data_IF_812189288864
#
_entry.id   IF_812189288864
#
_cell.length_a   1.000
_cell.length_b   1.000
_cell.length_c   1.000
_cell.angle_alpha   90.00
_cell.angle_beta   90.00
_cell.angle_gamma   90.00
#
_symmetry.space_group_name_H-M   'P 1'
#
loop_
_entity.id
_entity.type
_entity.pdbx_description
1 polymer ?
#
# COMPACT_ATOMS: atom_id res chain seq x y z
N UNK A 1 -23.44 -51.84 36.27
CA UNK A 1 -23.33 -51.80 38.03
C UNK A 1 -21.65 -52.24 38.43
N UNK A 2 -21.29 -51.26 39.22
CA UNK A 2 -20.08 -50.88 40.07
C UNK A 2 -18.94 -50.71 39.27
N UNK A 3 -17.70 -50.23 39.43
CA UNK A 3 -18.08 -48.73 40.48
C UNK A 3 -16.18 -48.24 40.03
N UNK A 4 -16.00 -47.11 40.52
CA UNK A 4 -15.09 -46.27 40.33
C UNK A 4 -13.70 -46.95 41.04
N UNK A 5 -12.95 -46.45 39.99
CA UNK A 5 -11.32 -46.33 40.40
C UNK A 5 -10.85 -44.65 40.67
N UNK A 6 -10.18 -44.05 41.62
CA UNK A 6 -9.87 -42.94 41.73
C UNK A 6 -8.48 -42.87 42.01
N UNK A 7 -7.73 -41.90 40.78
CA UNK A 7 -5.99 -42.18 41.14
C UNK A 7 -5.56 -40.69 41.39
N UNK A 8 -5.46 -40.13 42.35
CA UNK A 8 -4.65 -38.98 42.87
C UNK A 8 -3.31 -39.05 42.28
N UNK A 9 -2.57 -37.93 42.22
CA UNK A 9 -1.24 -37.26 41.49
C UNK A 9 -1.56 -35.47 41.88
N UNK A 10 -0.86 -35.31 43.36
CA UNK A 10 0.20 -35.12 43.95
C UNK A 10 0.66 -33.62 43.07
N UNK A 11 0.14 -32.63 44.11
CA UNK A 11 0.87 -31.58 44.07
C UNK A 11 2.52 -32.11 44.25
N UNK A 12 3.32 -30.79 44.11
CA UNK A 12 4.64 -30.34 44.83
C UNK A 12 4.49 -29.36 45.41
N UNK A 13 4.96 -28.74 46.16
CA UNK A 13 5.91 -28.04 47.21
C UNK A 13 5.68 -26.71 46.70
N UNK A 14 5.55 -26.08 47.97
CA UNK A 14 6.16 -24.76 49.08
C UNK A 14 7.17 -24.18 48.79
N UNK A 15 7.42 -23.83 47.91
CA UNK A 15 8.93 -22.96 48.01
C UNK A 15 8.82 -21.04 48.09
N UNK A 16 9.54 -21.42 49.22
CA UNK A 16 11.02 -20.41 49.96
C UNK A 16 9.69 -18.67 50.08
N UNK A 17 9.21 -17.96 50.57
CA UNK A 17 9.28 -16.78 51.31
C UNK A 17 10.77 -16.12 51.08
N UNK A 18 11.02 -15.31 50.15
CA UNK A 18 12.09 -14.53 50.10
C UNK A 18 11.44 -13.16 50.26
N UNK A 19 12.61 -12.63 52.03
CA UNK A 19 12.03 -11.69 51.79
C UNK A 19 12.56 -10.27 51.04
N UNK A 20 11.34 -9.80 50.64
CA UNK A 20 11.17 -8.46 49.26
C UNK A 20 11.87 -7.35 50.29
N UNK A 21 12.73 -6.92 50.67
CA UNK A 21 13.24 -6.07 50.98
C UNK A 21 12.80 -4.71 50.10
N UNK A 22 12.16 -3.87 50.96
CA UNK A 22 11.02 -2.76 50.37
C UNK A 22 12.25 -1.83 49.23
N UNK A 23 11.84 -1.84 47.90
CA UNK A 23 12.58 -0.72 47.58
C UNK A 23 12.63 0.67 48.29
N UNK A 24 13.62 1.23 49.25
CA UNK A 24 13.74 2.60 49.50
C UNK A 24 13.09 3.42 48.28
N UNK A 25 12.04 4.26 49.01
CA UNK A 25 11.35 5.47 48.28
C UNK A 25 12.34 6.37 47.44
N UNK A 26 12.95 6.70 46.51
CA UNK A 26 13.58 7.38 45.68
C UNK A 26 12.60 8.64 46.50
N UNK A 27 13.73 9.39 47.29
CA UNK A 27 13.35 10.57 47.96
C UNK A 27 13.12 11.71 46.83
N UNK A 28 12.32 12.64 46.82
CA UNK A 28 11.70 13.79 45.93
C UNK A 28 12.95 14.54 46.15
N UNK A 29 14.02 14.38 45.17
CA UNK A 29 14.78 15.58 45.01
C UNK A 29 13.68 16.64 44.31
N UNK A 30 13.33 17.86 44.67
CA UNK A 30 12.81 18.51 43.85
C UNK A 30 13.54 18.67 42.44
N UNK A 31 12.77 18.48 41.55
CA UNK A 31 13.80 19.00 39.92
C UNK A 31 14.22 20.13 40.13
N UNK A 32 15.71 20.40 39.33
CA UNK A 32 16.53 22.15 39.58
C UNK A 32 15.10 22.62 39.30
N UNK A 33 15.51 23.88 39.45
CA UNK A 33 14.58 25.01 38.69
C UNK A 33 14.81 25.14 37.90
N UNK A 34 13.62 24.98 36.78
CA UNK A 34 13.55 25.47 35.43
C UNK A 34 13.71 26.80 35.38
N UNK A 35 15.11 26.91 34.39
CA UNK A 35 15.46 28.24 34.06
C UNK A 35 14.36 28.34 32.91
N UNK A 36 13.74 29.52 32.77
CA UNK A 36 12.43 29.66 31.88
C UNK A 36 12.98 29.96 30.89
N UNK A 37 12.12 29.31 29.34
CA UNK A 37 13.03 29.43 28.28
C UNK A 37 13.58 30.73 27.72
N UNK A 38 14.97 30.82 27.77
CA UNK A 38 15.88 31.90 27.46
C UNK A 38 15.41 32.62 25.81
N UNK A 39 14.98 33.95 26.14
CA UNK A 39 14.26 34.07 24.62
C UNK A 39 15.35 35.04 24.20
N UNK A 40 16.29 33.82 23.67
CA UNK A 40 17.28 34.57 22.86
C UNK A 40 16.84 34.47 21.78
N UNK A 41 15.65 35.89 20.90
CA UNK A 41 16.00 36.49 19.83
C UNK A 41 16.93 35.70 18.74
N UNK A 42 16.16 34.79 17.75
CA UNK A 42 17.21 34.19 16.63
C UNK A 42 17.23 35.38 16.12
N UNK A 43 18.07 36.19 15.29
CA UNK A 43 18.22 36.49 14.00
C UNK A 43 17.56 35.68 12.72
N UNK A 44 16.45 36.21 12.31
CA UNK A 44 15.58 35.95 11.35
C UNK A 44 16.77 35.76 9.91
N UNK A 45 17.13 34.47 10.35
CA UNK A 45 17.76 33.57 8.79
C UNK A 45 16.90 33.88 7.95
N UNK A 46 17.24 34.53 6.76
CA UNK A 46 16.41 34.34 5.32
C UNK A 46 15.81 33.12 5.01
N UNK A 47 15.29 33.66 4.30
CA UNK A 47 14.24 31.71 3.60
C UNK A 47 15.42 31.13 2.70
N UNK A 48 15.94 30.18 3.30
CA UNK A 48 16.46 29.02 2.64
C UNK A 48 15.71 28.89 1.27
N UNK A 49 16.07 29.44 -0.12
CA UNK A 49 15.71 28.88 -1.66
C UNK A 49 15.00 27.13 -1.20
N UNK A 50 14.02 26.93 -1.23
CA UNK A 50 13.74 25.50 -1.37
C UNK A 50 13.92 25.23 -2.72
N UNK A 51 15.31 24.67 -3.19
CA UNK A 51 15.29 24.25 -4.96
C UNK A 51 14.28 22.74 -5.37
N UNK A 52 13.40 23.29 -5.45
CA UNK A 52 12.27 22.48 -6.01
C UNK A 52 12.94 22.88 -7.71
N UNK A 53 13.24 21.34 -8.27
CA UNK A 53 13.91 21.15 -9.32
C UNK A 53 12.32 20.96 -9.80
N UNK A 54 11.78 22.06 -10.38
CA UNK A 54 10.95 21.58 -11.45
C UNK A 54 11.41 21.44 -13.13
N UNK A 55 11.19 20.45 -13.33
CA UNK A 55 11.79 19.78 -14.37
C UNK A 55 10.82 20.14 -15.63
N UNK A 56 10.54 21.25 -15.53
CA UNK A 56 9.39 21.38 -16.98
C UNK A 56 10.48 21.17 -18.38
N UNK A 57 9.51 20.10 -19.04
CA UNK A 57 9.86 19.83 -19.95
C UNK A 57 9.60 20.43 -21.58
N UNK A 58 9.86 21.15 -21.62
CA UNK A 58 9.60 21.93 -22.77
C UNK A 58 10.17 22.15 -23.95
N UNK A 59 10.92 21.00 -24.69
CA UNK A 59 11.80 21.29 -25.83
C UNK A 59 11.73 19.67 -26.20
N UNK A 60 12.38 19.25 -27.65
CA UNK A 60 11.65 17.78 -28.35
C UNK A 60 13.11 17.20 -28.28
N UNK A 61 13.51 16.97 -26.72
CA UNK A 61 14.37 15.92 -26.69
C UNK A 61 13.59 14.48 -26.45
N UNK A 62 14.39 13.62 -26.29
CA UNK A 62 14.12 12.48 -26.48
C UNK A 62 13.10 11.61 -25.45
N UNK A 63 11.86 11.29 -25.83
CA UNK A 63 11.17 10.90 -24.39
C UNK A 63 11.57 9.39 -24.48
N UNK A 64 12.13 9.15 -23.21
CA UNK A 64 12.33 8.01 -21.96
C UNK A 64 11.03 7.52 -21.89
N UNK A 65 10.64 6.06 -21.81
CA UNK A 65 9.51 5.56 -21.22
C UNK A 65 9.95 4.83 -19.97
N UNK A 66 11.65 5.09 -19.70
CA UNK A 66 12.22 4.69 -18.46
C UNK A 66 12.88 6.17 -17.44
N UNK A 67 12.36 6.24 -16.34
CA UNK A 67 12.63 7.61 -15.40
C UNK A 67 13.29 6.63 -14.42
N UNK A 68 14.81 7.08 -13.88
CA UNK A 68 15.35 6.60 -12.26
C UNK A 68 15.43 7.97 -11.58
N UNK A 69 14.96 7.89 -10.94
CA UNK A 69 15.46 8.97 -9.53
C UNK A 69 15.70 8.35 -8.46
N UNK A 70 17.10 8.71 -7.98
CA UNK A 70 17.51 8.31 -6.77
C UNK A 70 18.44 9.06 -5.97
N UNK A 71 17.76 9.54 -4.47
CA UNK A 71 17.59 10.79 -3.57
C UNK A 71 17.89 10.69 -2.24
N UNK A 72 19.26 10.04 -1.78
CA UNK A 72 19.60 9.54 -0.12
C UNK A 72 18.38 10.42 0.60
N UNK A 73 18.79 11.92 0.40
CA UNK A 73 17.98 12.63 1.65
C UNK A 73 17.35 13.66 0.99
N UNK A 74 16.49 13.52 0.24
CA UNK A 74 15.59 14.69 -0.63
C UNK A 74 14.00 13.78 -0.52
N UNK A 75 13.38 14.74 -0.77
CA UNK A 75 11.73 13.81 -0.22
C UNK A 75 11.15 14.19 -2.01
N UNK A 76 10.86 12.99 -2.23
CA UNK A 76 10.27 13.06 -3.82
C UNK A 76 9.03 13.21 -3.87
N UNK A 77 8.87 14.08 -4.69
CA UNK A 77 7.12 14.73 -4.65
C UNK A 77 6.70 15.36 -5.89
N UNK A 78 6.66 14.54 -7.08
CA UNK A 78 6.19 14.53 -8.45
C UNK A 78 5.77 13.79 -9.17
N UNK A 79 4.95 14.54 -10.12
CA UNK A 79 4.18 14.02 -11.02
C UNK A 79 4.54 13.41 -12.61
N UNK A 80 4.36 12.50 -12.73
CA UNK A 80 5.01 11.36 -13.66
C UNK A 80 3.81 11.00 -15.04
N UNK A 81 4.56 11.42 -16.18
CA UNK A 81 3.76 10.85 -17.66
C UNK A 81 4.44 9.98 -18.27
N UNK A 82 3.76 8.67 -18.33
CA UNK A 82 4.32 6.98 -18.64
C UNK A 82 3.54 6.88 -19.75
N UNK A 83 4.29 6.38 -21.16
CA UNK A 83 3.59 6.69 -21.99
C UNK A 83 4.33 5.31 -22.43
N UNK A 84 3.27 4.16 -22.14
CA UNK A 84 3.43 2.56 -22.23
C UNK A 84 3.59 2.05 -24.30
N UNK A 85 3.05 2.83 -25.10
CA UNK A 85 3.67 2.31 -26.38
C UNK A 85 5.19 2.66 -27.04
N UNK A 86 5.95 3.43 -25.97
CA UNK A 86 7.25 3.16 -26.85
C UNK A 86 7.76 2.29 -25.57
N UNK A 87 8.83 1.70 -26.61
CA UNK A 87 9.82 0.24 -26.45
C UNK A 87 10.18 0.89 -24.93
N UNK A 88 10.90 0.09 -24.43
CA UNK A 88 11.80 0.41 -23.21
C UNK A 88 13.30 0.10 -24.25
N UNK A 89 14.41 1.13 -23.86
CA UNK A 89 15.10 0.61 -24.69
C UNK A 89 16.32 0.09 -24.38
N UNK A 90 16.95 -1.39 -25.15
CA UNK A 90 17.48 -2.54 -24.04
C UNK A 90 18.62 -0.96 -23.89
N UNK A 91 19.36 -1.93 -22.29
CA UNK A 91 20.15 -1.76 -21.46
C UNK A 91 21.69 -2.28 -22.63
N UNK A 92 21.79 -1.58 -23.49
CA UNK A 92 23.11 -1.61 -24.28
C UNK A 92 24.33 -1.01 -23.37
N UNK A 93 24.75 -1.20 -22.67
CA UNK A 93 26.17 -0.91 -21.55
C UNK A 93 26.39 -1.54 -20.54
N UNK A 94 27.44 -1.11 -20.22
CA UNK A 94 27.63 -2.48 -19.09
C UNK A 94 26.95 -1.54 -17.82
N UNK A 95 26.31 -2.37 -16.81
CA UNK A 95 25.27 -2.31 -16.21
C UNK A 95 25.87 -1.67 -14.86
N UNK A 96 25.40 -0.35 -14.53
CA UNK A 96 26.10 0.45 -13.45
C UNK A 96 25.06 -0.10 -12.30
N UNK A 97 25.84 -1.23 -11.78
CA UNK A 97 25.28 -1.99 -10.84
C UNK A 97 23.71 -1.63 -10.28
N UNK A 98 23.08 -1.90 -11.36
CA UNK A 98 21.20 -2.24 -10.85
C UNK A 98 21.25 -2.51 -9.37
N UNK A 99 20.71 -2.25 -8.35
CA UNK A 99 20.91 -2.67 -7.47
C UNK A 99 20.25 -3.62 -7.14
N UNK A 100 20.79 -4.96 -6.92
CA UNK A 100 20.72 -6.53 -6.93
C UNK A 100 19.56 -7.02 -6.42
N UNK A 101 18.58 -6.02 -5.50
CA UNK A 101 17.33 -5.94 -5.39
C UNK A 101 16.01 -6.10 -6.42
N UNK A 102 16.51 -5.28 -7.44
CA UNK A 102 15.43 -4.81 -8.34
C UNK A 102 15.22 -5.90 -9.74
N UNK A 103 15.59 -7.07 -9.62
CA UNK A 103 15.10 -8.57 -10.60
C UNK A 103 13.61 -8.80 -10.13
N UNK A 104 12.97 -8.04 -10.38
CA UNK A 104 12.00 -8.54 -10.56
C UNK A 104 11.78 -9.80 -11.10
N UNK A 105 10.83 -10.52 -10.75
CA UNK A 105 10.86 -11.91 -11.36
C UNK A 105 10.37 -12.36 -12.92
N UNK A 106 10.38 -11.37 -13.60
CA UNK A 106 9.95 -11.56 -14.87
C UNK A 106 11.37 -10.39 -15.64
N UNK A 107 12.20 -10.02 -14.90
CA UNK A 107 13.63 -9.58 -15.23
C UNK A 107 13.34 -8.72 -15.87
N UNK A 108 11.86 -7.58 -16.02
CA UNK A 108 11.04 -6.52 -16.76
C UNK A 108 11.91 -5.14 -16.08
N UNK A 109 12.15 -4.36 -16.53
CA UNK A 109 12.99 -2.65 -16.61
C UNK A 109 11.56 -2.08 -15.99
N UNK A 110 11.74 -1.25 -14.83
CA UNK A 110 10.19 -0.40 -14.39
C UNK A 110 10.28 0.90 -15.26
N UNK A 111 9.14 1.16 -15.99
CA UNK A 111 9.14 2.60 -16.39
C UNK A 111 9.70 4.10 -15.36
N UNK A 112 9.04 3.63 -14.58
CA UNK A 112 9.49 4.35 -13.61
C UNK A 112 9.81 3.66 -12.56
N UNK A 113 10.91 4.78 -11.95
CA UNK A 113 11.57 4.22 -10.31
C UNK A 113 12.21 5.37 -9.59
N UNK A 114 11.53 5.31 -8.36
CA UNK A 114 11.70 6.43 -7.41
C UNK A 114 12.32 5.94 -6.24
N UNK A 115 13.01 6.54 -5.79
CA UNK A 115 14.02 5.56 -4.70
C UNK A 115 14.56 7.01 -3.62
N UNK A 116 13.78 7.28 -2.26
CA UNK A 116 14.58 7.92 -1.18
C UNK A 116 14.76 7.31 0.03
N UNK A 117 16.36 6.91 0.78
CA UNK A 117 16.51 6.34 1.61
C UNK A 117 15.77 7.20 3.18
N UNK A 118 15.74 8.18 3.20
CA UNK A 118 15.67 8.62 4.53
C UNK A 118 14.29 10.13 4.36
N UNK A 119 13.58 10.33 3.20
CA UNK A 119 12.71 10.91 3.28
C UNK A 119 11.68 10.61 2.22
N UNK A 120 10.11 11.01 2.73
CA UNK A 120 9.49 10.05 2.02
C UNK A 120 9.32 10.37 0.50
N UNK A 121 8.71 9.56 -0.32
CA UNK A 121 8.52 9.54 -2.21
C UNK A 121 7.05 9.78 -2.30
N UNK A 122 6.54 10.76 -3.32
CA UNK A 122 5.29 10.63 -3.29
C UNK A 122 5.50 10.73 -4.85
N UNK A 123 4.65 9.99 -5.54
CA UNK A 123 4.82 9.78 -6.96
C UNK A 123 3.57 9.59 -7.59
N UNK A 124 2.83 10.80 -8.37
CA UNK A 124 1.92 10.45 -8.92
C UNK A 124 1.54 9.87 -10.80
N UNK A 125 0.76 9.68 -11.02
CA UNK A 125 1.98 8.82 -12.58
C UNK A 125 0.38 9.07 -13.78
N UNK A 126 0.10 9.33 -14.29
CA UNK A 126 -0.49 9.54 -15.64
C UNK A 126 0.11 8.39 -16.42
N UNK A 127 -0.95 7.44 -16.99
CA UNK A 127 -0.55 6.28 -17.70
C UNK A 127 -1.04 6.68 -19.04
N UNK A 128 -0.41 6.77 -20.40
CA UNK A 128 -1.00 7.14 -21.66
C UNK A 128 -0.34 5.91 -22.75
N UNK A 129 -1.27 5.59 -23.45
CA UNK A 129 -1.15 4.55 -25.03
C UNK A 129 -1.43 5.53 -26.25
N UNK A 130 0.02 5.90 -26.57
CA UNK A 130 0.13 6.84 -28.11
C UNK A 130 -0.48 5.84 -29.36
N UNK A 131 -0.36 4.46 -28.99
CA UNK A 131 -0.83 3.91 -30.67
C UNK A 131 -1.62 2.40 -30.09
N UNK A 132 -3.02 2.11 -30.08
CA UNK A 132 -3.64 1.31 -30.02
C UNK A 132 -3.55 0.13 -30.83
N UNK A 133 -2.91 0.42 -32.53
CA UNK A 133 -2.49 -0.74 -33.49
C UNK A 133 -1.61 -2.22 -32.93
N UNK A 134 -0.47 -1.57 -32.15
CA UNK A 134 0.27 -2.98 -31.77
C UNK A 134 -0.50 -3.58 -30.70
N UNK A 135 -1.12 -4.30 -30.66
CA UNK A 135 -1.73 -5.31 -30.40
C UNK A 135 -1.17 -6.08 -28.88
N UNK A 136 -0.01 -5.68 -28.60
CA UNK A 136 1.23 -5.90 -27.81
C UNK A 136 0.52 -5.46 -26.11
N UNK A 137 -0.04 -5.68 -25.34
CA UNK A 137 -0.62 -5.13 -24.21
C UNK A 137 0.66 -4.78 -23.37
N UNK A 138 0.76 -3.64 -23.39
CA UNK A 138 2.14 -3.30 -22.80
C UNK A 138 1.66 -3.11 -21.58
N UNK A 139 2.25 -3.19 -20.12
CA UNK A 139 2.23 -3.11 -19.25
C UNK A 139 2.91 -1.92 -18.51
N UNK A 140 2.49 -1.08 -18.03
CA UNK A 140 3.40 -0.14 -16.97
C UNK A 140 3.74 -0.32 -15.97
N UNK A 141 5.20 -0.54 -15.61
CA UNK A 141 5.49 -1.13 -14.42
C UNK A 141 6.49 0.18 -13.55
N UNK A 142 5.88 0.38 -12.30
CA UNK A 142 6.23 1.58 -11.89
C UNK A 142 6.94 0.73 -10.00
N UNK A 143 7.83 1.21 -9.45
CA UNK A 143 8.62 1.12 -8.26
C UNK A 143 8.79 2.31 -7.55
N UNK A 144 7.97 2.11 -6.32
CA UNK A 144 8.44 3.56 -5.20
C UNK A 144 9.00 2.95 -4.17
N UNK A 145 10.26 3.59 -3.07
CA UNK A 145 10.54 2.96 -2.45
C UNK A 145 11.65 4.16 -1.55
N UNK A 146 10.99 3.91 -0.01
CA UNK A 146 11.76 4.24 0.89
C UNK A 146 12.35 3.68 2.11
N UNK A 147 13.49 3.76 2.63
CA UNK A 147 13.82 2.84 3.76
C UNK A 147 13.54 3.65 5.12
N UNK A 148 13.21 4.94 5.29
CA UNK A 148 13.12 5.63 6.40
C UNK A 148 11.30 5.79 6.40
N UNK A 149 11.19 6.73 4.63
CA UNK A 149 9.81 7.79 4.64
C UNK A 149 9.08 7.03 4.14
N UNK A 150 7.87 8.23 4.32
CA UNK A 150 6.12 7.47 3.44
C UNK A 150 6.70 7.44 2.22
N UNK A 151 5.75 6.18 1.63
CA UNK A 151 5.92 5.93 -0.12
C UNK A 151 4.27 6.04 -0.03
N UNK A 152 3.79 7.44 -1.24
CA UNK A 152 2.74 7.38 -1.78
C UNK A 152 2.91 7.05 -3.05
N UNK A 153 2.13 6.01 -3.43
CA UNK A 153 2.11 5.88 -5.07
C UNK A 153 0.47 6.02 -5.79
N UNK A 154 0.38 7.30 -6.61
CA UNK A 154 -1.11 7.12 -7.13
C UNK A 154 -1.16 6.95 -8.64
N UNK A 155 -2.28 6.48 -9.23
CA UNK A 155 -2.35 6.40 -10.54
C UNK A 155 -3.30 7.41 -10.88
N UNK A 156 -3.76 8.70 -11.36
CA UNK A 156 -4.53 9.79 -11.62
C UNK A 156 -4.90 9.44 -13.15
N UNK A 157 -4.59 9.27 -13.89
CA UNK A 157 -5.26 8.78 -15.37
C UNK A 157 -4.15 7.38 -15.83
N UNK A 158 -5.04 6.64 -16.37
CA UNK A 158 -4.82 5.67 -17.30
C UNK A 158 -5.55 5.21 -18.81
N UNK A 159 -4.98 5.03 -19.34
CA UNK A 159 -5.44 4.55 -21.09
C UNK A 159 -6.09 3.42 -21.10
N UNK A 160 -7.75 3.11 -21.47
CA UNK A 160 -8.36 2.06 -21.36
C UNK A 160 -7.21 0.59 -22.32
N UNK A 161 -7.45 -0.28 -21.59
CA UNK A 161 -6.34 -1.50 -22.02
C UNK A 161 -5.09 -1.52 -21.63
N UNK A 162 -4.52 -0.57 -21.18
CA UNK A 162 -3.32 -0.46 -20.53
C UNK A 162 -3.33 -1.54 -19.34
N UNK A 163 -2.18 -2.42 -18.85
CA UNK A 163 -2.00 -3.15 -17.50
C UNK A 163 -0.81 -2.48 -16.65
N UNK A 164 -1.18 -2.43 -15.19
CA UNK A 164 -0.12 -2.15 -14.72
C UNK A 164 0.49 -2.55 -13.44
N UNK A 165 1.87 -2.57 -12.80
CA UNK A 165 2.27 -3.03 -12.18
C UNK A 165 3.27 -2.36 -10.80
N UNK A 166 2.32 -2.30 -9.78
CA UNK A 166 2.88 -1.16 -8.85
C UNK A 166 3.82 -2.02 -7.90
N UNK A 167 4.72 -1.55 -7.68
CA UNK A 167 5.92 -1.94 -6.56
C UNK A 167 6.28 -1.21 -5.65
N UNK A 168 5.45 -1.34 -4.38
CA UNK A 168 5.95 0.00 -3.30
C UNK A 168 6.84 -0.26 -1.80
N UNK A 169 7.65 -0.11 -1.88
CA UNK A 169 8.50 -0.75 -0.87
C UNK A 169 8.72 0.67 0.38
N UNK A 170 9.05 0.12 1.79
CA UNK A 170 9.36 0.41 2.83
C UNK A 170 9.44 0.14 3.76
N UNK A 171 10.32 0.48 4.58
CA UNK A 171 10.66 -0.41 6.04
C UNK A 171 10.03 0.04 6.90
N UNK A 172 10.38 1.55 7.28
CA UNK A 172 9.81 2.30 8.37
C UNK A 172 8.29 3.15 8.35
N UNK A 173 8.24 3.87 7.32
CA UNK A 173 7.36 4.91 6.40
C UNK A 173 6.10 4.11 6.09
N UNK A 174 5.15 4.66 6.00
CA UNK A 174 3.90 4.40 5.80
C UNK A 174 3.85 4.17 4.18
N UNK A 175 3.33 2.83 3.69
CA UNK A 175 2.63 2.84 2.39
C UNK A 175 1.04 3.40 1.94
N UNK A 176 1.19 4.55 1.19
CA UNK A 176 -0.18 4.50 0.41
C UNK A 176 -0.14 4.62 -1.20
N UNK A 177 -1.31 3.39 -1.73
CA UNK A 177 -1.59 3.20 -2.96
C UNK A 177 -3.34 3.83 -3.50
N UNK A 178 -3.14 4.77 -4.16
CA UNK A 178 -3.84 5.37 -4.64
C UNK A 178 -4.62 4.42 -6.35
N UNK A 179 -5.64 3.68 -6.58
CA UNK A 179 -5.71 3.07 -7.72
C UNK A 179 -6.47 3.67 -8.57
N UNK A 180 -6.73 3.33 -10.05
CA UNK A 180 -7.68 4.19 -10.48
C UNK A 180 -9.03 3.02 -10.57
N UNK A 181 -10.62 3.87 -11.14
CA UNK A 181 -11.15 3.12 -10.08
C UNK A 181 -11.92 2.02 -10.81
N UNK A 182 -11.03 1.41 -12.11
CA UNK A 182 -11.30 0.46 -13.00
C UNK A 182 -10.34 -0.46 -13.12
N UNK A 183 -9.16 -0.25 -11.95
CA UNK A 183 -7.93 -1.40 -11.43
C UNK A 183 -8.79 -2.86 -11.09
N UNK A 184 -8.26 -3.87 -11.82
CA UNK A 184 -8.62 -4.87 -11.72
C UNK A 184 -7.01 -6.12 -11.59
N UNK A 185 -7.19 -6.55 -10.43
CA UNK A 185 -5.98 -7.36 -10.16
C UNK A 185 -5.54 -8.23 -9.08
N UNK A 186 -4.35 -9.23 -9.07
CA UNK A 186 -4.14 -9.75 -7.77
C UNK A 186 -3.22 -8.21 -6.82
N UNK A 187 -3.17 -8.42 -5.57
CA UNK A 187 -2.18 -7.71 -4.68
C UNK A 187 -1.66 -8.62 -3.77
N UNK A 188 -0.51 -8.55 -3.90
CA UNK A 188 0.72 -8.94 -3.42
C UNK A 188 0.87 -8.02 -2.07
N UNK A 189 0.98 -8.70 -0.77
CA UNK A 189 1.30 -7.67 0.21
C UNK A 189 2.24 -8.62 1.14
N UNK A 190 3.53 -8.12 1.25
CA UNK A 190 4.49 -8.96 2.14
C UNK A 190 4.88 -7.50 3.50
N UNK A 191 4.50 -8.09 4.66
CA UNK A 191 4.23 -7.34 5.90
C UNK A 191 5.41 -8.09 7.08
N UNK A 192 6.33 -7.76 7.68
CA UNK A 192 6.48 -7.93 8.92
C UNK A 192 5.58 -8.12 9.84
N UNK A 193 4.88 -6.87 10.25
CA UNK A 193 3.47 -6.47 10.78
C UNK A 193 2.36 -7.58 10.00
N UNK A 194 2.12 -8.70 9.64
CA UNK A 194 1.24 -9.49 9.13
C UNK A 194 -0.02 -9.97 10.03
N UNK A 195 -1.04 -8.86 9.91
CA UNK A 195 -2.17 -9.28 10.23
C UNK A 195 -2.96 -8.38 9.04
N UNK A 196 -3.50 -8.75 7.91
CA UNK A 196 -4.33 -8.23 7.30
C UNK A 196 -5.84 -7.54 7.60
N UNK A 197 -5.56 -8.34 9.11
CA UNK A 197 -7.27 -7.75 9.94
C UNK A 197 -6.15 -6.96 11.03
N UNK A 198 -4.56 -6.42 11.11
CA UNK A 198 -4.52 -5.59 11.88
C UNK A 198 -5.22 -4.41 11.53
N UNK A 199 -5.59 -3.28 12.37
CA UNK A 199 -5.21 -1.65 12.12
C UNK A 199 -4.35 -0.96 10.90
N UNK A 200 -3.51 -1.32 10.54
CA UNK A 200 -2.21 -0.84 10.15
C UNK A 200 -2.21 -1.33 8.29
N UNK A 201 -3.67 -2.49 7.87
CA UNK A 201 -3.73 -2.83 6.61
C UNK A 201 -5.30 -1.82 6.41
N UNK A 202 -5.62 -0.45 6.11
CA UNK A 202 -6.67 0.25 5.73
C UNK A 202 -6.93 -0.50 4.00
N UNK A 203 -8.04 -0.23 3.91
CA UNK A 203 -8.79 -0.68 2.80
C UNK A 203 -9.50 0.14 2.36
N UNK A 204 -10.28 1.02 1.71
CA UNK A 204 -11.44 1.98 1.77
C UNK A 204 -12.31 1.16 1.36
N UNK A 205 -13.67 1.63 2.28
CA UNK A 205 -15.33 0.90 2.33
C UNK A 205 -14.97 0.30 0.61
N UNK A 206 -14.93 1.17 -0.41
CA UNK A 206 -15.25 0.82 -2.13
C UNK A 206 -14.49 0.29 -2.36
N UNK A 207 -13.13 0.20 -2.23
CA UNK A 207 -12.31 -0.97 -2.57
C UNK A 207 -12.39 -2.37 -2.08
N UNK A 208 -12.59 -2.48 -0.68
CA UNK A 208 -13.51 -3.66 0.09
C UNK A 208 -14.88 -4.59 -0.16
N UNK A 209 -15.75 -3.56 -0.88
CA UNK A 209 -16.53 -4.17 -1.40
C UNK A 209 -16.41 -5.09 -2.61
N UNK A 210 -15.07 -4.82 -3.40
CA UNK A 210 -14.42 -5.58 -4.66
C UNK A 210 -13.45 -6.30 -4.26
N UNK A 211 -12.75 -6.61 -2.99
CA UNK A 211 -11.74 -7.42 -2.84
C UNK A 211 -11.84 -8.50 -2.48
N UNK A 212 -11.50 -9.59 -2.88
CA UNK A 212 -11.48 -11.17 -2.43
C UNK A 212 -10.05 -11.57 -1.91
N UNK A 213 -10.14 -11.94 -0.71
CA UNK A 213 -8.91 -12.38 0.01
C UNK A 213 -9.02 -14.23 -0.31
N UNK A 214 -7.78 -14.57 -0.64
CA UNK A 214 -7.67 -15.94 -0.98
C UNK A 214 -6.38 -16.41 -0.85
N UNK A 215 -5.43 -15.91 -0.23
CA UNK A 215 -4.26 -16.55 0.31
C UNK A 215 -3.76 -16.00 1.70
N UNK A 216 -3.34 -16.48 2.63
CA UNK A 216 -2.32 -15.81 3.69
C UNK A 216 -1.34 -16.74 4.29
N UNK A 217 0.08 -16.53 3.63
CA UNK A 217 1.13 -17.56 4.02
C UNK A 217 1.41 -16.66 5.10
N UNK A 218 1.29 -17.36 6.41
CA UNK A 218 1.77 -16.58 7.91
C UNK A 218 3.33 -16.93 7.86
N UNK A 219 3.77 -18.02 7.17
CA UNK A 219 5.16 -18.47 7.63
C UNK A 219 6.10 -17.52 6.78
N UNK A 220 5.43 -17.57 5.23
CA UNK A 220 6.30 -16.39 4.45
C UNK A 220 5.90 -14.80 4.49
N UNK A 221 5.28 -14.30 5.75
CA UNK A 221 4.34 -13.52 5.79
C UNK A 221 4.65 -12.67 4.24
N UNK A 222 3.34 -13.58 3.69
CA UNK A 222 2.59 -12.93 2.54
C UNK A 222 1.30 -12.78 2.91
N UNK A 223 0.37 -11.77 2.42
CA UNK A 223 -0.86 -12.04 1.89
C UNK A 223 -1.27 -12.07 0.25
N UNK A 224 -2.42 -12.16 -0.11
CA UNK A 224 -2.71 -12.46 -1.46
C UNK A 224 -4.23 -11.74 -1.70
N UNK A 225 -4.65 -10.99 -2.25
CA UNK A 225 -6.40 -10.51 -2.54
C UNK A 225 -5.97 -10.43 -4.23
N UNK A 226 -6.90 -10.25 -4.55
CA UNK A 226 -7.62 -9.89 -5.86
C UNK A 226 -8.81 -8.51 -5.55
N UNK A 227 -8.38 -7.88 -6.54
CA UNK A 227 -9.57 -6.20 -6.76
C UNK A 227 -10.24 -7.22 -7.87
N UNK A 228 -11.94 -6.99 -7.73
CA UNK A 228 -12.17 -8.10 -9.01
C UNK A 228 -12.90 -9.06 -8.50
N UNK A 229 -13.50 -10.09 -9.94
CA UNK A 229 -14.24 -11.02 -9.86
C UNK A 229 -12.85 -11.83 -9.87
N UNK A 230 -13.14 -12.76 -8.92
CA UNK A 230 -12.07 -14.21 -8.86
C UNK A 230 -12.09 -15.06 -9.86
N UNK A 231 -13.29 -14.93 -10.73
CA UNK A 231 -13.51 -15.62 -11.63
C UNK A 231 -12.74 -15.56 -13.19
N UNK A 232 -12.44 -13.91 -13.14
CA UNK A 232 -11.65 -13.22 -13.98
C UNK A 232 -10.18 -13.74 -14.14
N UNK A 233 -10.00 -14.02 -12.62
CA UNK A 233 -8.38 -14.42 -12.33
C UNK A 233 -8.09 -16.17 -13.07
N UNK A 234 -9.09 -16.79 -13.22
CA UNK A 234 -8.93 -18.39 -12.99
C UNK A 234 -9.08 -18.00 -15.25
N UNK A 235 -10.13 -16.92 -15.44
CA UNK A 235 -10.03 -17.14 -17.07
C UNK A 235 -9.03 -16.06 -17.68
N UNK A 236 -8.69 -15.51 -17.23
CA UNK A 236 -7.12 -14.91 -17.64
C UNK A 236 -5.96 -15.08 -17.51
N UNK A 237 -5.27 -16.11 -16.81
CA UNK A 237 -4.77 -16.56 -16.67
C UNK A 237 -3.90 -17.61 -18.03
N UNK A 238 -2.64 -17.01 -18.92
CA UNK A 238 -3.00 -17.36 -19.71
C UNK A 238 -2.97 -18.92 -20.05
N UNK A 239 -3.68 -19.14 -21.40
CA UNK A 239 -3.48 -20.38 -22.09
C UNK A 239 -2.36 -21.44 -21.68
N UNK A 240 -1.93 -22.48 -20.88
CA UNK A 240 -0.89 -23.17 -21.09
C UNK A 240 -0.82 -23.03 -22.47
N UNK A 241 1.00 -22.35 -23.07
CA UNK A 241 1.29 -22.84 -24.33
C UNK A 241 1.04 -23.98 -24.31
N UNK A 242 0.13 -24.69 -25.96
CA UNK A 242 0.48 -26.02 -26.09
C UNK A 242 1.49 -26.66 -26.26
N UNK A 243 1.78 -27.01 -25.45
CA UNK A 243 3.31 -28.00 -25.08
C UNK A 243 3.88 -28.33 -26.38
N UNK A 244 4.76 -27.89 -27.10
CA UNK A 244 5.63 -28.93 -28.47
C UNK A 244 5.32 -30.05 -28.58
N UNK A 245 5.05 -30.69 -29.26
CA UNK A 245 4.51 -32.09 -29.53
C UNK A 245 5.84 -33.11 -28.92
N UNK A 246 5.99 -33.77 -27.89
CA UNK A 246 6.98 -34.33 -27.18
C UNK A 246 7.35 -35.77 -28.21
N UNK A 247 8.28 -35.73 -28.82
CA UNK A 247 8.50 -37.08 -29.66
C UNK A 247 7.83 -38.38 -28.83
N UNK A 248 7.27 -39.29 -29.81
CA UNK A 248 7.04 -40.85 -28.99
C UNK A 248 7.99 -41.91 -28.82
N UNK A 249 7.97 -42.20 -27.68
CA UNK A 249 8.67 -42.99 -27.05
C UNK A 249 9.29 -42.99 -25.46
N UNK A 250 7.55 -43.50 -24.89
CA UNK A 250 7.86 -44.43 -23.63
C UNK A 250 6.63 -44.25 -23.00
N UNK A 251 5.71 -45.36 -23.11
CA UNK A 251 4.90 -46.32 -21.97
C UNK A 251 4.16 -45.83 -20.67
N UNK A 252 2.89 -45.90 -20.92
CA UNK A 252 2.09 -46.23 -19.92
C UNK A 252 2.19 -46.08 -18.69
N UNK A 253 1.31 -45.21 -17.79
CA UNK A 253 0.70 -45.47 -16.28
C UNK A 253 -0.45 -45.10 -17.03
N UNK A 254 -1.66 -45.73 -16.78
CA UNK A 254 -3.50 -45.43 -16.22
C UNK A 254 -3.73 -45.18 -14.97
N UNK A 255 -3.98 -44.17 -14.82
CA UNK A 255 -4.50 -44.34 -13.44
C UNK A 255 -6.07 -43.04 -13.95
N UNK A 256 -7.08 -43.91 -13.27
CA UNK A 256 -8.45 -43.68 -13.62
C UNK A 256 -8.79 -42.46 -12.26
N UNK A 257 -8.97 -41.07 -13.10
CA UNK A 257 -9.70 -40.03 -12.22
C UNK A 257 -11.17 -40.35 -11.80
N UNK A 258 -11.63 -40.95 -10.95
CA UNK A 258 -12.95 -41.06 -10.35
C UNK A 258 -13.00 -39.37 -9.78
N UNK A 259 -14.41 -38.77 -10.73
CA UNK A 259 -14.62 -37.30 -10.25
C UNK A 259 -15.62 -37.50 -9.29
N UNK A 260 -15.36 -37.01 -7.90
CA UNK A 260 -16.32 -36.65 -6.95
C UNK A 260 -15.72 -36.88 -5.57
N UNK A 261 -15.78 -34.92 -6.02
CA UNK A 261 -15.61 -34.48 -4.40
C UNK A 261 -16.48 -33.21 -4.95
N UNK A 262 -16.62 -32.36 -4.03
CA UNK A 262 -17.92 -31.26 -4.22
C UNK A 262 -17.06 -30.17 -4.06
N UNK A 263 -17.54 -28.70 -4.89
CA UNK A 263 -16.76 -27.56 -5.27
C UNK A 263 -16.57 -26.80 -3.72
N UNK A 264 -15.64 -27.24 -3.25
CA UNK A 264 -14.62 -26.67 -2.47
C UNK A 264 -13.82 -25.18 -3.33
N UNK A 265 -13.90 -24.20 -3.19
CA UNK A 265 -13.24 -22.72 -3.58
C UNK A 265 -11.83 -23.54 -3.43
N UNK A 266 -10.70 -23.99 -3.69
CA UNK A 266 -9.65 -24.58 -3.31
C UNK A 266 -8.66 -23.15 -3.62
N UNK A 267 -8.07 -22.71 -2.73
CA UNK A 267 -7.23 -21.96 -2.31
C UNK A 267 -6.03 -22.22 -3.42
N UNK A 268 -6.49 -21.57 -4.56
CA UNK A 268 -6.23 -21.52 -6.03
C UNK A 268 -4.80 -20.29 -5.93
N UNK A 269 -3.41 -20.60 -4.99
CA UNK A 269 -2.43 -19.74 -5.45
C UNK A 269 -1.71 -19.52 -6.62
N UNK A 270 -1.92 -18.58 -7.30
CA UNK A 270 -1.45 -18.52 -8.76
C UNK A 270 -0.36 -19.18 -9.17
N UNK A 271 -0.55 -20.34 -9.58
CA UNK A 271 0.97 -21.46 -10.34
C UNK A 271 2.08 -20.44 -10.05
N UNK A 272 3.04 -21.00 -9.70
CA UNK A 272 4.45 -19.67 -8.99
C UNK A 272 4.71 -20.29 -10.77
N UNK A 273 5.37 -19.12 -11.47
CA UNK A 273 5.31 -18.98 -12.75
C UNK A 273 4.50 -18.55 -14.00
N UNK A 274 3.12 -18.88 -13.48
CA UNK A 274 2.23 -17.91 -14.76
C UNK A 274 2.12 -16.87 -14.43
N UNK A 275 3.06 -16.08 -15.65
CA UNK A 275 2.68 -14.14 -15.55
C UNK A 275 1.08 -13.92 -15.67
N UNK A 276 0.77 -13.19 -14.69
CA UNK A 276 -0.31 -12.39 -15.11
C UNK A 276 -0.32 -11.60 -16.34
N UNK A 277 -1.14 -11.17 -16.45
CA UNK A 277 -0.93 -10.11 -17.80
C UNK A 277 -1.76 -8.37 -17.63
N UNK A 278 -2.84 -8.75 -16.67
CA UNK A 278 -3.21 -7.39 -16.16
C UNK A 278 -3.12 -6.58 -15.38
N UNK A 279 -3.75 -6.16 -13.97
CA UNK A 279 -2.81 -5.12 -13.17
C UNK A 279 -2.40 -6.03 -12.03
N UNK A 280 -1.18 -5.25 -11.35
CA UNK A 280 -0.57 -5.98 -10.50
C UNK A 280 -0.07 -5.00 -9.38
N UNK A 281 -0.33 -5.32 -7.92
CA UNK A 281 0.10 -4.34 -6.78
C UNK A 281 1.17 -5.79 -6.57
N UNK A 282 2.44 -4.93 -6.20
CA UNK A 282 3.04 -5.89 -5.01
C UNK A 282 3.37 -5.21 -3.46
N UNK A 283 3.28 -4.89 -2.42
CA UNK A 283 3.78 -4.30 -1.33
C UNK A 283 4.60 -4.93 -0.58
N UNK A 284 5.55 -4.29 -0.12
CA UNK A 284 6.70 -4.62 0.43
C UNK A 284 7.04 -3.99 2.00
N UNK A 285 6.36 -3.95 3.42
CA UNK A 285 6.36 -3.52 4.46
C UNK A 285 6.99 -3.69 5.76
N UNK A 286 8.04 -3.05 6.28
CA UNK A 286 8.17 -3.69 7.66
C UNK A 286 7.43 -3.41 8.62
N UNK A 287 7.90 -2.03 9.08
CA UNK A 287 7.21 -1.55 9.94
C UNK A 287 6.24 -0.51 9.90
N UNK A 288 5.59 -0.17 8.75
CA UNK A 288 4.83 1.13 8.46
C UNK A 288 3.43 0.47 8.15
N UNK A 289 2.36 1.16 7.87
CA UNK A 289 0.67 1.04 8.16
C UNK A 289 0.48 1.30 5.83
N UNK A 290 0.11 0.35 5.71
CA UNK A 290 -0.60 0.53 4.31
C UNK A 290 -1.85 0.34 3.95
N UNK A 291 -2.24 1.73 3.40
CA UNK A 291 -3.20 2.13 2.96
C UNK A 291 -3.46 1.84 1.73
N UNK A 292 -4.73 1.04 0.84
CA UNK A 292 -5.24 0.81 -0.61
C UNK A 292 -6.39 1.73 -0.53
N UNK A 293 -6.48 2.80 -1.12
CA UNK A 293 -7.53 3.19 -1.81
C UNK A 293 -7.39 3.57 -3.43
N UNK A 294 -8.79 4.19 -4.00
CA UNK A 294 -8.87 4.51 -5.08
C UNK A 294 -8.32 5.90 -4.87
N UNK A 295 -8.15 6.30 -6.12
CA UNK A 295 -7.66 7.88 -6.33
C UNK A 295 -9.35 7.90 -6.70
N UNK A 296 -10.00 8.87 -5.90
CA UNK A 296 -10.96 9.72 -6.34
C UNK A 296 -10.82 10.89 -7.25
N UNK A 297 -11.85 11.40 -7.32
CA UNK A 297 -12.02 12.51 -8.70
C UNK A 297 -12.18 13.29 -7.77
N UNK A 298 -11.17 14.08 -7.55
CA UNK A 298 -10.91 15.79 -6.27
C UNK A 298 -12.17 16.43 -5.91
N UNK A 299 -12.59 15.50 -4.88
CA UNK A 299 -13.41 16.23 -3.75
C UNK A 299 -14.25 14.87 -3.16
N UNK A 300 -14.26 13.73 -3.52
CA UNK A 300 -15.31 12.28 -2.94
C UNK A 300 -14.91 11.89 -1.06
N UNK A 301 -13.33 12.13 -0.90
CA UNK A 301 -12.57 12.06 0.71
C UNK A 301 -12.84 13.24 1.21
N UNK A 302 -13.42 13.93 2.22
CA UNK A 302 -12.51 14.15 3.62
C UNK A 302 -13.02 12.66 4.47
N UNK A 303 -11.69 12.16 4.52
CA UNK A 303 -11.12 11.63 5.29
C UNK A 303 -11.69 11.57 6.92
N UNK A 304 -12.91 11.58 6.92
CA UNK A 304 -13.56 11.40 8.51
C UNK A 304 -12.49 11.68 9.63
N UNK A 305 -12.18 12.66 9.76
CA UNK A 305 -10.58 13.25 11.08
C UNK A 305 -11.01 12.09 12.12
N UNK A 306 -10.09 11.28 12.20
CA UNK A 306 -10.03 10.03 13.42
C UNK A 306 -10.76 10.83 14.60
N UNK A 307 -10.35 12.20 14.90
CA UNK A 307 -11.19 12.90 15.57
C UNK A 307 -12.37 13.08 15.76
N UNK A 308 -12.71 13.11 14.54
CA UNK A 308 -14.60 13.46 14.43
C UNK A 308 -15.13 12.41 14.74
N UNK A 309 -14.74 11.14 14.45
CA UNK A 309 -15.20 9.42 15.17
C UNK A 309 -15.15 9.31 16.28
N UNK A 310 -13.61 9.64 16.94
CA UNK A 310 -13.78 9.62 18.53
C UNK A 310 -14.66 10.27 19.02
N UNK A 311 -14.85 12.15 18.23
CA UNK A 311 -16.01 12.62 19.38
C UNK A 311 -17.55 12.29 18.73
N UNK A 312 -17.97 11.04 17.93
CA UNK A 312 -19.16 10.78 17.66
C UNK A 312 -19.09 9.79 18.57
N UNK A 313 -18.31 8.67 18.64
CA UNK A 313 -18.11 7.89 19.31
C UNK A 313 -18.43 8.31 21.30
N UNK A 314 -18.23 8.78 21.41
CA UNK A 314 -17.94 9.88 23.24
C UNK A 314 -19.75 10.05 23.26
N UNK A 315 -20.24 10.73 21.95
CA UNK A 315 -21.07 11.35 22.39
C UNK A 315 -22.25 10.56 21.80
N UNK A 316 -21.85 9.17 21.28
CA UNK A 316 -23.26 7.92 21.56
C UNK A 316 -23.55 7.40 22.99
N UNK A 317 -21.86 7.40 23.47
CA UNK A 317 -21.35 7.05 25.14
C UNK A 317 -22.28 7.55 26.20
N UNK A 318 -22.61 8.93 25.96
CA UNK A 318 -22.98 10.22 26.75
C UNK A 318 -24.46 10.46 26.25
N UNK A 319 -24.90 10.60 24.75
CA UNK A 319 -25.91 10.78 24.71
C UNK A 319 -26.81 9.81 24.12
N UNK A 320 -26.43 8.92 23.96
CA UNK A 320 -27.00 7.86 23.01
C UNK A 320 -26.63 8.07 21.51
N UNK A 321 -27.59 7.25 20.25
CA UNK A 321 -27.13 7.09 19.32
C UNK A 321 -27.65 8.07 18.60
N UNK A 322 -28.97 8.66 18.88
CA UNK A 322 -30.17 9.41 17.93
C UNK A 322 -29.26 11.28 17.95
N UNK A 323 -29.23 11.07 19.64
CA UNK A 323 -28.52 12.51 19.81
C UNK A 323 -27.32 12.55 19.52
N UNK A 324 -26.47 11.61 19.42
CA UNK A 324 -25.38 11.91 18.45
C UNK A 324 -24.96 11.86 17.25
N UNK A 325 -26.22 11.41 16.44
CA UNK A 325 -26.22 11.72 15.32
C UNK A 325 -27.01 12.97 14.56
N UNK A 326 -27.60 13.10 15.76
CA UNK A 326 -28.22 15.13 15.23
C UNK A 326 -27.46 16.20 15.57
N UNK A 327 -26.38 15.79 16.49
CA UNK A 327 -25.12 16.80 17.00
C UNK A 327 -24.30 16.46 15.80
N UNK A 328 -24.25 15.29 15.35
CA UNK A 328 -23.05 15.32 14.24
C UNK A 328 -23.62 16.27 12.69
N UNK A 329 -24.53 16.01 12.47
CA UNK A 329 -25.58 16.93 11.43
C UNK A 329 -25.71 17.95 11.69
N UNK A 330 -26.01 18.78 13.02
CA UNK A 330 -26.06 20.35 13.24
C UNK A 330 -24.30 20.40 13.00
N UNK A 331 -23.15 19.82 13.10
CA UNK A 331 -22.09 20.23 13.39
C UNK A 331 -21.67 20.39 11.99
N UNK A 332 -22.11 19.15 10.67
CA UNK A 332 -21.73 19.63 9.60
C UNK A 332 -23.03 20.40 9.24
N UNK A 333 -23.84 20.83 9.24
CA UNK A 333 -24.89 21.77 8.61
C UNK A 333 -24.12 22.93 8.78
N UNK A 334 -23.35 23.17 9.85
CA UNK A 334 -22.83 24.88 10.55
C UNK A 334 -21.27 25.15 9.63
N UNK A 335 -20.37 23.72 9.49
CA UNK A 335 -19.63 23.79 8.65
C UNK A 335 -20.24 24.31 7.66
N UNK A 336 -20.48 23.60 6.76
CA UNK A 336 -21.24 24.17 5.86
C UNK A 336 -21.26 25.71 5.47
N UNK A 337 -22.01 26.19 6.37
CA UNK A 337 -22.54 27.52 6.25
C UNK A 337 -21.23 28.48 6.66
N UNK A 338 -20.59 28.21 7.48
CA UNK A 338 -19.07 28.89 7.71
C UNK A 338 -18.72 28.85 6.69
N UNK A 339 -18.33 28.21 5.58
CA UNK A 339 -17.61 27.76 3.95
C UNK A 339 -18.05 28.55 3.45
N UNK A 340 -19.44 28.39 3.46
CA UNK A 340 -20.08 29.63 2.11
C UNK A 340 -19.61 31.09 2.82
N UNK A 341 -20.04 31.88 3.86
CA UNK A 341 -19.57 32.82 4.31
C UNK A 341 -18.03 33.27 3.87
N UNK A 342 -16.97 32.38 4.37
CA UNK A 342 -15.98 32.47 3.42
C UNK A 342 -15.27 32.61 2.16
N UNK A 343 -16.53 31.73 1.75
CA UNK A 343 -16.20 31.93 0.09
C UNK A 343 -16.77 33.20 -0.32
N UNK A 344 -18.16 33.75 -0.01
CA UNK A 344 -18.48 34.81 -0.34
C UNK A 344 -17.64 36.21 -0.04
N UNK A 345 -16.97 35.94 1.10
CA UNK A 345 -15.59 37.04 1.89
C UNK A 345 -14.35 37.18 0.94
N UNK A 346 -14.00 35.95 0.25
CA UNK A 346 -12.95 36.14 -0.52
C UNK A 346 -13.45 36.58 -1.94
N UNK A 347 -14.66 36.34 -2.46
CA UNK A 347 -15.09 36.72 -3.83
C UNK A 347 -14.93 38.38 -3.39
N UNK A 348 -15.50 39.15 -2.63
CA UNK A 348 -15.44 40.81 -2.16
C UNK A 348 -14.04 41.07 -2.32
N UNK A 349 -13.36 40.19 -1.66
CA UNK A 349 -12.15 41.04 -1.65
C UNK A 349 -10.90 40.96 -2.93
N UNK A 350 -11.63 40.15 -3.82
CA UNK A 350 -10.73 39.88 -5.04
C UNK A 350 -11.43 40.40 -6.52
N UNK A 351 -12.69 41.60 -6.01
CA UNK A 351 -13.57 42.54 -6.64
C UNK A 351 -13.36 44.19 -6.71
#
# INVERSE_FOLDING_TARGET
MLVTDEKARQQPAEGTATDIVEPNEPQDAEPPPYDGPSTSAAPQGAPMPSTSITTSSSGGGARSNYIQIITPHKAISESFHIDVSRPLLPLSGPSRSEPEDFSTHDGSRPNLFVSSDYRSVNATCEISRSSPLDGNLQRAFIVAQSEHGNVTVGITRRDPGTSVHICAKSNIGNIIIRLPKDFVGPIKCRSNSIICASPQFRITPKVKEKITMYSIDEAAREAYAFIGDPIQMLAESPSPVPATPISPTATIASTTVESTAPAGFGYTKMPSGTEWAGDQIEIIATHGRVKICYALLEGEEKETDANELQTIVRHIKENGPIAALVKAIFRNVNKAVQNSKKEKEKEKETS
#
